data_IF_689863715539
#
_entry.id   IF_689863715539
#
_cell.length_a   1.000
_cell.length_b   1.000
_cell.length_c   1.000
_cell.angle_alpha   90.00
_cell.angle_beta   90.00
_cell.angle_gamma   90.00
#
_symmetry.space_group_name_H-M   'P 1'
#
loop_
_entity.id
_entity.type
_entity.pdbx_description
1 polymer ?
#
# COMPACT_ATOMS: atom_id res chain seq x y z
N UNK A 1 -8.13 -11.94 -20.32
CA UNK A 1 -7.59 -10.48 -19.11
C UNK A 1 -8.21 -9.06 -20.25
N UNK A 2 -8.79 -8.65 -19.86
CA UNK A 2 -9.93 -7.89 -20.04
C UNK A 2 -9.34 -6.25 -20.36
N UNK A 3 -9.47 -5.70 -21.39
CA UNK A 3 -8.52 -4.28 -22.07
C UNK A 3 -8.15 -2.97 -20.51
N UNK A 4 -9.83 -2.89 -19.50
CA UNK A 4 -9.07 -2.12 -18.30
C UNK A 4 -8.38 -2.97 -17.42
N UNK A 5 -8.00 -4.25 -17.08
CA UNK A 5 -6.96 -5.03 -16.07
C UNK A 5 -5.83 -4.71 -17.12
N UNK A 6 -5.29 -4.59 -18.30
CA UNK A 6 -4.33 -4.46 -18.70
C UNK A 6 -3.88 -2.63 -18.69
N UNK A 7 -4.78 -2.45 -18.92
CA UNK A 7 -4.57 -0.32 -18.87
C UNK A 7 -4.47 -0.29 -17.23
N UNK A 8 -4.93 -0.66 -16.35
CA UNK A 8 -4.35 -0.47 -14.94
C UNK A 8 -3.42 -0.93 -14.78
N UNK A 9 -2.78 -1.91 -15.26
CA UNK A 9 -1.42 -2.53 -14.24
C UNK A 9 -0.66 -1.57 -15.61
N UNK A 10 -0.39 -1.18 -16.40
CA UNK A 10 0.63 0.07 -17.09
C UNK A 10 0.32 1.11 -16.00
N UNK A 11 -1.23 1.81 -16.29
CA UNK A 11 -0.50 2.78 -14.86
C UNK A 11 -0.12 2.81 -13.98
N UNK A 12 -0.45 1.48 -13.05
CA UNK A 12 0.26 1.36 -12.07
C UNK A 12 1.82 0.84 -12.14
N UNK A 13 2.58 0.18 -13.38
CA UNK A 13 3.68 0.49 -13.57
C UNK A 13 4.31 1.96 -13.89
N UNK A 14 3.56 2.54 -14.59
CA UNK A 14 4.30 3.93 -14.52
C UNK A 14 4.18 5.08 -13.47
N UNK A 15 2.90 4.58 -12.55
CA UNK A 15 3.40 5.07 -11.30
C UNK A 15 4.36 5.01 -10.20
N UNK A 16 4.71 3.85 -10.66
CA UNK A 16 6.09 3.11 -9.93
C UNK A 16 7.34 4.14 -10.37
N UNK A 17 7.42 3.74 -11.51
CA UNK A 17 8.29 4.49 -12.25
C UNK A 17 8.41 5.90 -12.03
N UNK A 18 7.65 6.77 -12.11
CA UNK A 18 7.05 7.64 -12.07
C UNK A 18 7.66 8.03 -10.47
N UNK A 19 7.04 7.90 -9.09
CA UNK A 19 7.72 7.81 -8.10
C UNK A 19 8.98 7.55 -7.71
N UNK A 20 9.66 6.45 -8.21
CA UNK A 20 11.09 6.49 -8.46
C UNK A 20 11.76 7.83 -8.82
N UNK A 21 11.31 7.95 -10.35
CA UNK A 21 11.76 9.63 -10.97
C UNK A 21 12.07 10.16 -10.20
N UNK A 22 10.48 10.57 -9.62
CA UNK A 22 10.80 11.83 -8.53
C UNK A 22 11.54 12.03 -7.34
N UNK A 23 11.86 10.46 -6.56
CA UNK A 23 12.93 10.73 -5.42
C UNK A 23 14.48 10.60 -5.92
N UNK A 24 14.54 10.26 -7.26
CA UNK A 24 16.16 10.60 -7.74
C UNK A 24 15.96 12.38 -7.80
N UNK A 25 15.05 12.89 -8.56
CA UNK A 25 14.95 14.13 -8.71
C UNK A 25 14.84 15.05 -7.18
N UNK A 26 14.79 14.68 -6.37
CA UNK A 26 14.58 15.31 -4.42
C UNK A 26 15.81 15.03 -4.28
N UNK A 27 16.49 13.65 -4.52
CA UNK A 27 17.92 13.48 -4.22
C UNK A 27 19.11 14.33 -4.67
N UNK A 28 18.90 14.81 -5.82
CA UNK A 28 19.42 16.03 -6.66
C UNK A 28 19.43 17.13 -6.02
N UNK A 29 18.09 17.50 -5.02
CA UNK A 29 17.74 18.84 -4.89
C UNK A 29 16.69 19.19 -5.59
N UNK A 30 16.25 18.77 -6.50
CA UNK A 30 15.69 19.73 -7.76
C UNK A 30 13.69 19.37 -7.64
N UNK A 31 13.69 18.16 -6.13
CA UNK A 31 12.17 17.92 -6.23
C UNK A 31 11.85 17.54 -4.73
N UNK A 32 10.83 17.52 -4.28
CA UNK A 32 10.57 17.48 -2.61
C UNK A 32 10.71 16.09 -2.76
N UNK A 33 11.17 15.47 -1.45
CA UNK A 33 11.23 13.77 -1.46
C UNK A 33 9.15 13.04 -1.57
N UNK A 34 9.57 12.30 -2.44
CA UNK A 34 8.21 11.37 -2.38
C UNK A 34 7.51 11.01 -1.06
N UNK A 35 8.35 11.03 -0.18
CA UNK A 35 7.68 10.41 1.56
C UNK A 35 6.89 11.93 2.05
N UNK A 36 7.24 13.06 1.46
CA UNK A 36 7.45 14.43 2.52
C UNK A 36 5.39 14.73 3.07
N UNK A 37 4.93 14.40 1.72
CA UNK A 37 3.34 14.69 2.01
C UNK A 37 2.59 13.75 3.01
N UNK A 38 3.04 12.26 2.56
CA UNK A 38 2.44 11.35 3.61
C UNK A 38 3.32 11.51 5.68
N UNK A 39 4.55 11.90 5.11
CA UNK A 39 4.95 12.15 6.10
C UNK A 39 4.13 13.61 7.35
N UNK A 40 3.72 14.29 6.51
CA UNK A 40 2.56 15.27 7.17
C UNK A 40 1.69 15.12 7.44
N UNK A 41 0.98 13.93 6.56
CA UNK A 41 -0.05 13.50 7.14
C UNK A 41 0.05 12.79 8.30
N UNK A 42 0.84 11.55 8.26
CA UNK A 42 1.33 10.69 9.67
C UNK A 42 1.50 12.24 10.67
N UNK A 43 2.10 13.25 10.63
CA UNK A 43 2.12 14.24 12.06
C UNK A 43 0.71 14.24 12.15
N UNK A 44 -0.25 15.13 10.98
CA UNK A 44 -1.34 15.13 11.70
C UNK A 44 -2.26 13.81 12.41
N UNK A 45 -2.11 12.56 11.83
CA UNK A 45 -2.37 11.45 12.47
C UNK A 45 -1.92 11.13 13.33
N UNK A 46 -1.42 12.26 14.17
CA UNK A 46 -0.11 11.83 15.84
C UNK A 46 0.50 10.63 15.23
N UNK A 47 0.66 9.91 14.32
CA UNK A 47 1.45 8.52 13.98
C UNK A 47 2.93 8.85 15.14
N UNK A 48 3.38 7.64 15.28
CA UNK A 48 4.82 8.06 16.37
C UNK A 48 6.06 7.91 15.45
N UNK A 49 6.68 8.39 15.70
CA UNK A 49 8.14 8.59 15.19
C UNK A 49 8.73 7.34 14.45
N UNK A 50 8.02 6.23 15.01
CA UNK A 50 9.05 5.13 14.58
C UNK A 50 8.29 4.74 13.09
N UNK A 51 6.91 4.94 13.22
CA UNK A 51 6.04 4.91 11.89
C UNK A 51 6.45 5.87 10.96
N UNK A 52 6.81 6.48 11.33
CA UNK A 52 7.13 7.95 10.14
C UNK A 52 8.50 7.52 9.56
N UNK A 53 9.47 7.21 10.42
CA UNK A 53 10.80 6.82 10.25
C UNK A 53 10.55 5.27 9.27
N UNK A 54 9.33 4.57 9.25
CA UNK A 54 9.16 3.51 8.51
C UNK A 54 8.80 3.78 7.23
N UNK A 55 7.79 4.60 7.17
CA UNK A 55 7.04 5.57 5.61
C UNK A 55 8.25 5.97 5.11
N UNK A 56 9.29 6.77 5.44
CA UNK A 56 9.94 7.66 4.84
C UNK A 56 11.46 6.52 4.16
N UNK A 57 11.20 5.78 5.25
CA UNK A 57 12.03 4.62 4.60
C UNK A 57 11.42 3.27 3.68
N UNK A 58 10.50 3.38 3.46
CA UNK A 58 9.43 2.41 2.20
C UNK A 58 9.85 2.68 0.78
N UNK A 59 9.61 2.05 -0.25
CA UNK A 59 9.74 2.39 -1.60
C UNK A 59 9.27 2.93 -2.04
N UNK A 60 9.58 4.21 -2.84
CA UNK A 60 8.89 5.66 -3.62
C UNK A 60 7.73 5.26 -3.78
N UNK A 61 7.39 3.67 -4.54
CA UNK A 61 6.52 3.92 -5.30
C UNK A 61 5.22 3.34 -4.36
N UNK A 62 5.45 2.91 -2.98
CA UNK A 62 4.33 2.95 -1.97
C UNK A 62 4.11 3.77 -1.08
N UNK A 63 5.19 4.51 -0.82
CA UNK A 63 4.62 5.79 0.02
C UNK A 63 3.83 6.80 -1.21
N UNK A 64 4.29 6.37 -2.57
CA UNK A 64 3.58 7.98 -3.47
C UNK A 64 1.78 6.77 -3.32
N UNK A 65 2.05 5.91 -3.62
CA UNK A 65 0.50 4.94 -3.41
C UNK A 65 -0.46 5.18 -2.01
N UNK A 66 0.11 5.07 -1.07
CA UNK A 66 -0.16 4.70 0.22
C UNK A 66 -0.85 6.59 0.70
N UNK A 67 0.20 7.23 0.18
CA UNK A 67 -0.49 8.83 0.57
C UNK A 67 -1.75 9.35 -0.29
N UNK A 68 -1.59 8.84 -1.86
CA UNK A 68 -2.95 9.24 -2.41
C UNK A 68 -4.16 8.43 -2.18
N UNK A 69 -4.08 7.18 -1.55
CA UNK A 69 -4.76 6.57 -0.60
C UNK A 69 -5.57 7.17 0.56
N UNK A 70 -4.73 7.72 1.22
CA UNK A 70 -4.96 8.04 2.64
C UNK A 70 -5.61 9.61 2.32
N UNK A 71 -5.31 9.87 1.16
CA UNK A 71 -5.62 11.54 1.37
C UNK A 71 -6.81 11.22 0.57
N UNK A 72 -7.54 10.07 -0.35
CA UNK A 72 -8.79 9.74 -0.92
C UNK A 72 -9.59 9.39 0.65
N UNK A 73 -8.91 8.59 1.10
CA UNK A 73 -9.94 8.60 2.48
C UNK A 73 -10.62 9.63 3.39
N UNK A 74 -9.35 10.48 3.38
CA UNK A 74 -9.64 11.81 3.97
C UNK A 74 -10.65 12.55 3.28
N UNK A 75 -10.70 13.02 2.14
CA UNK A 75 -11.65 13.38 1.56
C UNK A 75 -13.20 12.40 1.16
N UNK A 76 -13.20 11.33 1.43
CA UNK A 76 -14.63 10.80 1.62
C UNK A 76 -14.76 10.42 3.31
N UNK A 77 -13.93 11.27 4.00
CA UNK A 77 -14.36 11.40 5.56
C UNK A 77 -14.07 10.34 6.30
N UNK A 78 -13.07 9.34 6.01
CA UNK A 78 -13.08 8.39 6.62
C UNK A 78 -12.10 8.69 7.81
N UNK A 79 -12.40 7.81 9.20
CA UNK A 79 -11.72 8.12 9.96
C UNK A 79 -10.37 8.01 9.90
N UNK A 80 -9.65 8.76 11.34
CA UNK A 80 -8.38 8.95 11.03
C UNK A 80 -7.33 7.37 11.17
N UNK A 81 -8.05 6.14 11.85
CA UNK A 81 -7.44 5.08 11.75
C UNK A 81 -7.59 4.48 10.31
N UNK A 82 -8.33 5.02 9.28
CA UNK A 82 -8.59 4.36 8.19
C UNK A 82 -7.38 5.05 7.40
N UNK A 83 -7.15 5.97 7.26
CA UNK A 83 -6.23 7.04 6.79
C UNK A 83 -4.59 6.88 7.02
N UNK A 84 -4.91 6.06 8.57
CA UNK A 84 -3.34 5.42 8.86
C UNK A 84 -3.00 4.24 8.45
N UNK A 85 -4.21 3.59 8.42
CA UNK A 85 -3.89 2.40 7.77
C UNK A 85 -3.76 1.99 6.51
N UNK A 86 -4.57 2.94 5.73
CA UNK A 86 -3.92 3.07 4.43
C UNK A 86 -2.22 3.65 4.37
N UNK A 87 -1.87 4.22 5.22
CA UNK A 87 -0.21 5.43 5.09
C UNK A 87 0.41 3.45 5.75
N UNK A 88 0.22 3.02 6.51
CA UNK A 88 0.92 2.09 6.84
C UNK A 88 0.86 0.33 6.34
N UNK A 89 -0.11 0.23 5.67
CA UNK A 89 -0.56 -1.35 4.88
C UNK A 89 0.87 -1.91 3.93
N UNK A 90 1.41 -1.03 3.11
CA UNK A 90 2.93 -1.47 2.57
C UNK A 90 3.90 -1.47 2.56
N UNK A 91 3.87 -0.97 4.11
CA UNK A 91 5.04 -0.76 4.46
C UNK A 91 5.73 -1.86 4.91
N UNK A 92 5.33 -3.68 4.70
CA UNK A 92 6.04 -4.55 4.94
C UNK A 92 6.51 -5.49 3.53
N UNK A 93 6.37 -4.21 2.77
CA UNK A 93 6.76 -5.00 1.03
C UNK A 93 7.89 -4.26 1.26
N UNK A 94 8.60 -2.95 2.03
CA UNK A 94 9.88 -2.88 2.42
C UNK A 94 10.47 -2.73 1.56
N UNK A 95 12.28 -2.64 1.28
CA UNK A 95 12.88 -2.08 0.26
C UNK A 95 12.55 -2.88 -1.09
N UNK A 96 11.83 -3.39 -1.39
CA UNK A 96 11.84 -4.49 -2.85
C UNK A 96 12.17 -3.78 -3.70
N UNK A 97 12.90 -3.45 -5.15
CA UNK A 97 13.55 -2.64 -6.39
C UNK A 97 12.13 -2.64 -6.71
N UNK A 98 12.32 -2.00 -7.43
CA UNK A 98 11.19 -1.41 -8.82
C UNK A 98 11.02 -2.97 -9.73
N UNK A 99 12.16 -3.24 -10.22
CA UNK A 99 11.72 -4.71 -11.31
C UNK A 99 10.82 -5.44 -10.85
N UNK A 100 11.43 -6.48 -9.63
CA UNK A 100 10.37 -6.87 -8.82
C UNK A 100 9.22 -6.70 -9.04
N UNK A 101 8.53 -5.13 -8.43
CA UNK A 101 7.40 -4.77 -8.60
C UNK A 101 6.71 -4.69 -9.69
N UNK A 102 7.22 -4.30 -10.73
CA UNK A 102 7.12 -3.99 -11.95
C UNK A 102 6.54 -5.41 -12.52
N UNK A 103 7.37 -6.59 -12.27
CA UNK A 103 7.60 -7.78 -12.82
C UNK A 103 5.72 -8.71 -12.17
N UNK A 104 5.79 -8.09 -10.54
CA UNK A 104 4.90 -8.73 -9.69
C UNK A 104 3.77 -8.15 -10.34
N UNK A 105 3.20 -6.70 -10.55
CA UNK A 105 2.25 -6.03 -11.31
C UNK A 105 1.69 -6.73 -12.56
N UNK A 106 2.58 -7.11 -13.60
CA UNK A 106 2.63 -7.46 -14.95
C UNK A 106 1.95 -8.71 -15.20
N UNK A 107 2.92 -9.50 -14.27
CA UNK A 107 2.23 -10.85 -13.96
C UNK A 107 0.78 -11.15 -13.36
N UNK A 108 0.07 -10.05 -12.78
CA UNK A 108 -1.10 -9.85 -11.63
C UNK A 108 -1.08 -11.29 -10.96
N UNK A 109 0.50 -11.47 -10.00
CA UNK A 109 0.48 -12.25 -9.17
C UNK A 109 -0.76 -13.49 -8.87
N UNK A 110 0.06 -14.67 -9.13
CA UNK A 110 -0.99 -16.11 -8.90
C UNK A 110 -0.73 -15.89 -7.08
N UNK A 111 -2.00 -15.60 -6.94
CA UNK A 111 -2.94 -15.38 -5.41
C UNK A 111 -2.00 -17.08 -4.43
N UNK A 112 -1.99 -18.15 -5.63
CA UNK A 112 -1.62 -19.01 -4.70
C UNK A 112 0.20 -19.54 -4.91
N UNK A 113 0.42 -20.53 -4.27
CA UNK A 113 1.75 -21.14 -4.22
C UNK A 113 2.64 -19.82 -4.01
N UNK A 114 3.90 -20.44 -4.26
CA UNK A 114 5.56 -20.04 -3.86
C UNK A 114 5.82 -18.84 -5.26
N UNK A 115 6.58 -18.01 -5.17
CA UNK A 115 6.85 -17.36 -5.90
C UNK A 115 8.34 -18.61 -6.94
N UNK A 116 8.66 -18.34 -7.90
CA UNK A 116 9.52 -18.81 -8.54
C UNK A 116 10.08 -18.45 -9.63
N UNK A 117 10.99 -18.48 -10.12
CA UNK A 117 12.12 -17.79 -10.80
C UNK A 117 12.96 -16.39 -10.24
N UNK A 118 13.28 -16.24 -11.38
CA UNK A 118 13.82 -14.59 -10.58
C UNK A 118 13.45 -13.57 -9.52
N UNK A 119 14.09 -13.02 -8.96
CA UNK A 119 13.10 -12.34 -8.02
C UNK A 119 12.18 -12.86 -7.31
N UNK A 120 12.05 -14.48 -6.94
CA UNK A 120 11.52 -15.23 -6.27
C UNK A 120 11.06 -14.68 -4.58
N UNK A 121 12.20 -14.54 -4.34
CA UNK A 121 11.94 -13.66 -2.81
C UNK A 121 11.54 -12.62 -2.40
N UNK A 122 12.32 -11.39 -3.51
CA UNK A 122 11.25 -9.97 -3.27
C UNK A 122 9.89 -10.48 -3.72
N UNK A 123 9.23 -11.20 -5.06
CA UNK A 123 7.79 -11.24 -4.87
C UNK A 123 6.90 -12.03 -3.70
N UNK A 124 7.94 -13.06 -3.25
CA UNK A 124 6.85 -13.74 -2.07
C UNK A 124 6.64 -12.85 -1.20
N UNK A 125 7.66 -11.63 -1.02
CA UNK A 125 7.65 -10.87 -0.16
C UNK A 125 6.00 -9.78 -0.46
N UNK A 126 6.08 -9.19 -1.26
CA UNK A 126 5.26 -8.57 -2.03
C UNK A 126 3.76 -9.60 -2.19
N UNK A 127 3.80 -10.61 -2.07
CA UNK A 127 2.53 -11.76 -1.94
C UNK A 127 2.05 -11.50 -0.70
N UNK A 128 3.12 -11.67 0.53
CA UNK A 128 2.55 -11.81 2.01
C UNK A 128 2.69 -10.80 2.64
N UNK A 129 2.87 -9.33 2.22
CA UNK A 129 2.96 -8.32 2.88
C UNK A 129 1.77 -8.25 3.77
N UNK A 130 0.58 -8.08 3.22
CA UNK A 130 -1.04 -7.71 3.88
C UNK A 130 -0.66 -8.31 5.15
N UNK A 131 -0.53 -9.93 5.59
CA UNK A 131 -0.25 -10.49 6.07
C UNK A 131 0.27 -10.56 6.97
N UNK A 132 1.93 -9.36 6.86
CA UNK A 132 2.39 -9.15 7.61
C UNK A 132 2.49 -7.31 8.75
N UNK A 133 1.22 -6.49 7.54
CA UNK A 133 1.14 -5.38 7.94
C UNK A 133 0.62 -5.00 9.47
N UNK A 134 -0.27 -6.30 10.36
CA UNK A 134 -0.95 -5.72 11.69
C UNK A 134 0.03 -6.14 12.41
N UNK A 135 1.19 -7.15 12.53
CA UNK A 135 2.22 -7.47 13.10
C UNK A 135 3.18 -5.80 13.09
N UNK A 136 3.88 -5.58 11.87
CA UNK A 136 4.65 -4.48 11.58
C UNK A 136 3.94 -2.72 12.58
N UNK A 137 2.68 -3.00 12.37
CA UNK A 137 1.46 -1.86 12.95
C UNK A 137 1.72 -1.64 14.35
N UNK A 138 1.21 -2.84 15.02
CA UNK A 138 1.88 -3.10 16.03
C UNK A 138 3.29 -2.51 16.63
N UNK A 139 3.91 -2.97 16.57
CA UNK A 139 5.93 -2.74 16.57
C UNK A 139 5.85 -1.29 16.13
N UNK A 140 5.36 -0.36 15.73
CA UNK A 140 5.41 0.79 15.35
C UNK A 140 4.43 1.41 16.27
N UNK A 141 3.80 0.66 16.95
CA UNK A 141 2.74 1.61 17.87
C UNK A 141 1.41 1.87 17.47
N UNK A 142 1.38 1.68 16.37
CA UNK A 142 -0.43 1.81 15.68
C UNK A 142 -1.48 1.90 16.23
N UNK A 143 -2.23 2.37 16.59
CA UNK A 143 -3.55 2.41 17.19
C UNK A 143 -4.68 1.32 17.22
N UNK A 144 -5.01 0.76 18.33
CA UNK A 144 -6.20 -0.63 18.28
C UNK A 144 -6.98 -0.79 16.96
N UNK A 145 -7.23 0.84 16.55
CA UNK A 145 -8.04 0.69 15.32
C UNK A 145 -7.75 0.50 14.05
N UNK A 146 -6.29 0.90 14.28
CA UNK A 146 -5.50 0.73 12.99
C UNK A 146 -5.30 -0.68 12.52
N UNK A 147 -4.72 -1.21 13.63
CA UNK A 147 -4.66 -2.60 13.69
C UNK A 147 -5.55 -3.27 12.98
N UNK A 148 -6.80 -3.35 13.65
CA UNK A 148 -8.17 -4.22 13.32
C UNK A 148 -8.46 -4.04 11.52
N UNK A 149 -8.17 -2.84 11.36
CA UNK A 149 -8.51 -2.89 9.83
C UNK A 149 -7.25 -3.45 8.91
N UNK A 150 -5.88 -3.00 9.53
CA UNK A 150 -5.08 -3.99 8.88
C UNK A 150 -5.07 -5.71 8.64
N UNK A 151 -5.86 -5.95 9.93
CA UNK A 151 -5.94 -6.96 10.41
C UNK A 151 -7.08 -7.92 9.16
N UNK A 152 -8.23 -6.99 9.02
CA UNK A 152 -9.54 -7.53 8.10
C UNK A 152 -8.81 -7.15 6.84
N UNK A 153 -8.22 -6.24 6.03
CA UNK A 153 -7.57 -6.17 5.02
C UNK A 153 -6.86 -7.47 4.74
N UNK A 154 -6.25 -7.86 5.68
CA UNK A 154 -4.92 -8.95 5.27
C UNK A 154 -5.98 -10.35 5.11
N UNK A 155 -7.07 -10.43 6.06
CA UNK A 155 -8.21 -11.66 5.55
C UNK A 155 -8.96 -11.81 4.27
N UNK A 156 -9.13 -10.10 3.76
CA UNK A 156 -9.42 -10.11 2.51
C UNK A 156 -8.71 -10.31 1.43
N UNK A 157 -7.54 -9.86 1.42
CA UNK A 157 -6.83 -10.33 0.44
C UNK A 157 -6.25 -11.56 0.31
N UNK A 158 -6.67 -12.52 1.47
CA UNK A 158 -6.41 -13.90 1.04
C UNK A 158 -7.62 -14.76 1.16
N UNK A 159 -8.70 -14.64 1.15
CA UNK A 159 -10.17 -14.79 1.09
C UNK A 159 -10.70 -13.95 -0.80
N UNK A 160 -10.10 -14.58 -1.85
CA UNK A 160 -10.64 -14.52 -3.24
C UNK A 160 -11.75 -14.36 -2.91
N UNK A 161 -12.30 -13.36 -2.82
CA UNK A 161 -13.95 -12.88 -3.09
C UNK A 161 -15.02 -13.25 -1.54
N UNK A 162 -15.35 -12.39 -0.98
CA UNK A 162 -16.44 -12.51 0.15
C UNK A 162 -17.76 -12.20 -0.58
N UNK A 163 -18.81 -12.33 -0.33
CA UNK A 163 -20.12 -12.52 -1.10
C UNK A 163 -21.25 -12.27 -0.10
N UNK A 164 -20.59 -11.47 0.75
CA UNK A 164 -21.57 -10.83 1.60
C UNK A 164 -21.23 -9.48 1.84
N UNK A 165 -22.52 -8.71 1.97
CA UNK A 165 -22.61 -7.09 1.68
C UNK A 165 -22.00 -6.59 2.80
N UNK A 166 -20.56 -5.65 2.85
CA UNK A 166 -19.86 -5.15 3.46
C UNK A 166 -20.90 -4.28 4.49
N UNK A 167 -20.37 -4.35 5.96
CA UNK A 167 -20.72 -4.00 6.68
C UNK A 167 -20.07 -3.41 7.73
N UNK A 168 -19.40 -2.37 8.85
CA UNK A 168 -18.94 -1.98 9.65
C UNK A 168 -17.07 -1.89 8.90
N UNK A 169 -16.06 -2.73 9.52
CA UNK A 169 -15.28 -2.57 9.60
C UNK A 169 -14.41 -3.17 7.81
N UNK A 170 -15.42 -4.01 7.44
CA UNK A 170 -15.47 -4.63 6.15
C UNK A 170 -15.81 -3.81 4.89
N UNK A 171 -16.82 -2.83 5.10
CA UNK A 171 -16.90 -1.54 4.38
C UNK A 171 -15.61 -0.95 4.53
N UNK A 172 -14.78 -0.65 5.20
CA UNK A 172 -14.02 0.44 5.20
C UNK A 172 -12.41 -0.01 4.70
N UNK A 173 -12.03 -1.68 4.38
CA UNK A 173 -11.52 -2.50 4.14
C UNK A 173 -11.50 -2.30 2.40
N UNK A 174 -13.34 -2.72 1.94
CA UNK A 174 -12.96 -2.46 0.79
C UNK A 174 -12.74 -1.57 0.18
N UNK A 175 -13.67 -0.33 0.56
CA UNK A 175 -13.19 1.03 -0.19
C UNK A 175 -11.34 1.03 -0.09
N UNK A 176 -10.64 0.92 0.82
CA UNK A 176 -9.53 0.99 0.90
C UNK A 176 -8.91 0.23 -0.57
N UNK A 177 -9.34 -1.14 -0.59
CA UNK A 177 -8.96 -2.27 -1.61
C UNK A 177 -9.77 -1.44 -3.04
N UNK A 178 -10.55 -1.26 -3.05
CA UNK A 178 -11.16 -0.42 -4.37
C UNK A 178 -10.47 0.77 -4.87
N UNK A 179 -10.37 1.33 -4.14
CA UNK A 179 -8.99 2.91 -4.25
C UNK A 179 -7.96 1.88 -4.42
N UNK A 180 -6.70 1.21 -3.89
CA UNK A 180 -5.72 0.43 -4.12
C UNK A 180 -5.54 -0.30 -5.14
N UNK A 181 -6.69 -0.97 -5.46
CA UNK A 181 -6.94 -1.52 -7.11
C UNK A 181 -6.85 -0.86 -8.39
N UNK A 182 -7.57 0.75 -8.24
CA UNK A 182 -7.94 1.66 -8.79
C UNK A 182 -9.56 0.89 -9.88
N UNK A 183 -10.01 0.50 -9.09
CA UNK A 183 -10.98 -0.07 -9.27
C UNK A 183 -12.36 1.05 -8.45
N UNK A 184 -11.92 2.37 -9.05
CA UNK A 184 -13.35 3.03 -8.87
C UNK A 184 -14.28 2.58 -9.92
N UNK A 185 -15.51 1.33 -9.30
CA UNK A 185 -16.44 1.78 -9.97
C UNK A 185 -17.18 2.89 -9.86
#
# INVERSE_FOLDING_TARGET
MNFATRAHRLLQVLSHVQAVGRQQAARLGAATPVSAEGDAHLRALRATPRARRAFAAAHPADQASATRIAASLRRFGAKPDDQLAALLHDLPKGQVGLIPRVLHVLEGSPVTGRARGPFAGARQTLRLHAAAAPTLAAKLGAPRGTIAILRELARQESRSSSRQKPTGIDARVRLLLDLDSGVTR
#
